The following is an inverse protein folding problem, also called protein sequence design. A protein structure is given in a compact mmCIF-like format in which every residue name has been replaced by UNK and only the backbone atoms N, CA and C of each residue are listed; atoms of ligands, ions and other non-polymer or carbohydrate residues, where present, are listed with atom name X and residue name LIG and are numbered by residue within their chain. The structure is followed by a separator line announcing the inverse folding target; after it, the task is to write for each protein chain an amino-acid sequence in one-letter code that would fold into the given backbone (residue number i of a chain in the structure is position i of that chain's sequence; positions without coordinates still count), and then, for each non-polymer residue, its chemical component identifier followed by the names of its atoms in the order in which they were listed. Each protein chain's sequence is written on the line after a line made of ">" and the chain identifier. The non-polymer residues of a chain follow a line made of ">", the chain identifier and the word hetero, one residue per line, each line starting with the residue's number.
data_IF_692138467957
#
_entry.id   IF_692138467957
#
_cell.length_a   1.000
_cell.length_b   1.000
_cell.length_c   1.000
_cell.angle_alpha   90.00
_cell.angle_beta   90.00
_cell.angle_gamma   90.00
#
_symmetry.space_group_name_H-M   'P 1'
#
loop_
_entity.id
_entity.type
_entity.pdbx_description
1 polymer ?
#
# COMPACT_ATOMS: atom_id res chain seq x y z
N UNK A 1 36.43 12.17 3.50
CA UNK A 1 35.77 12.82 2.51
C UNK A 1 34.43 12.19 2.61
N UNK A 2 33.68 13.09 2.65
CA UNK A 2 32.24 13.55 3.26
C UNK A 2 31.52 12.35 2.76
N UNK A 3 30.67 12.49 3.25
CA UNK A 3 28.88 11.30 3.64
C UNK A 3 28.27 11.93 2.10
N UNK A 4 28.33 10.82 1.11
CA UNK A 4 27.43 11.25 -0.09
C UNK A 4 25.75 10.83 0.45
N UNK A 5 24.96 11.62 0.91
CA UNK A 5 23.75 11.61 1.61
C UNK A 5 23.15 11.70 -0.24
N UNK A 6 22.96 10.22 -0.89
CA UNK A 6 22.33 9.92 -1.78
C UNK A 6 20.56 10.21 -1.67
N UNK A 7 20.38 11.96 -1.85
CA UNK A 7 18.78 12.31 -2.11
C UNK A 7 18.18 11.06 -2.81
N UNK A 8 17.07 11.02 -2.36
CA UNK A 8 16.18 9.57 -3.26
C UNK A 8 15.56 10.43 -4.62
N UNK A 9 16.37 9.12 -5.74
CA UNK A 9 16.26 10.12 -6.70
C UNK A 9 14.57 10.35 -7.41
N UNK A 10 13.63 11.54 -7.11
CA UNK A 10 12.42 11.24 -7.39
C UNK A 10 12.17 10.89 -8.90
N UNK A 11 12.41 9.46 -9.27
CA UNK A 11 11.81 8.61 -10.44
C UNK A 11 10.58 8.88 -10.57
N UNK A 12 10.30 9.79 -11.07
CA UNK A 12 8.74 10.14 -11.44
C UNK A 12 7.89 8.55 -11.16
N UNK A 13 6.99 8.38 -9.97
CA UNK A 13 6.60 6.90 -9.87
C UNK A 13 5.48 7.15 -10.61
N UNK A 14 5.44 6.04 -11.55
CA UNK A 14 4.15 5.99 -12.56
C UNK A 14 3.99 5.15 -11.66
N UNK A 15 2.32 5.31 -11.11
CA UNK A 15 1.75 4.43 -10.52
C UNK A 15 0.43 3.83 -11.53
N UNK A 16 -0.08 2.61 -11.33
CA UNK A 16 -1.23 2.46 -12.02
C UNK A 16 -2.42 3.19 -11.32
N UNK A 17 -3.05 3.87 -12.15
CA UNK A 17 -4.04 5.12 -11.28
C UNK A 17 -5.30 4.05 -10.98
N UNK A 18 -5.84 3.08 -11.66
CA UNK A 18 -6.94 1.71 -11.52
C UNK A 18 -6.12 1.57 -9.52
N UNK A 19 -5.19 0.48 -9.60
CA UNK A 19 -4.87 0.08 -8.31
C UNK A 19 -4.88 1.26 -7.54
N UNK A 20 -4.55 2.65 -7.62
CA UNK A 20 -4.39 3.28 -6.99
C UNK A 20 -5.70 3.80 -5.87
N UNK A 21 -6.51 3.44 -6.94
CA UNK A 21 -8.31 4.15 -7.04
C UNK A 21 -9.23 2.87 -5.89
N UNK A 22 -8.20 1.41 -6.14
CA UNK A 22 -8.91 0.38 -5.46
C UNK A 22 -8.35 0.24 -3.99
N UNK A 23 -7.15 0.64 -3.97
CA UNK A 23 -6.64 0.66 -2.77
C UNK A 23 -6.83 1.90 -1.66
N UNK A 24 -7.10 3.36 -2.45
CA UNK A 24 -7.51 4.30 -1.49
C UNK A 24 -9.14 3.91 -1.07
N UNK A 25 -10.06 3.55 -1.95
CA UNK A 25 -11.90 3.27 -1.65
C UNK A 25 -11.54 2.33 -0.50
N UNK A 26 -10.67 0.76 -0.61
CA UNK A 26 -10.50 0.21 0.34
C UNK A 26 -10.29 0.76 1.44
N UNK A 27 -9.14 1.63 1.74
CA UNK A 27 -8.71 2.25 3.08
C UNK A 27 -9.85 2.91 3.44
N UNK A 28 -10.45 3.87 2.83
CA UNK A 28 -12.03 4.69 2.88
C UNK A 28 -12.93 4.01 3.59
N UNK A 29 -13.28 2.47 3.41
CA UNK A 29 -13.98 1.28 3.72
C UNK A 29 -13.66 1.07 5.03
N UNK A 30 -12.46 1.39 5.61
CA UNK A 30 -11.60 0.86 7.27
C UNK A 30 -11.31 -0.51 6.93
N UNK A 31 -11.15 -1.10 5.54
CA UNK A 31 -9.99 -2.23 5.50
C UNK A 31 -8.26 -1.85 5.38
N UNK A 32 -8.13 -3.08 6.25
CA UNK A 32 -6.40 -2.90 5.64
C UNK A 32 -5.82 -3.50 5.02
N UNK A 33 -4.81 -2.80 4.22
CA UNK A 33 -4.56 -2.98 2.85
C UNK A 33 -3.25 -2.98 2.87
N UNK A 34 -2.13 -4.32 2.60
CA UNK A 34 -0.68 -4.57 2.21
C UNK A 34 -0.76 -4.35 0.51
N UNK A 35 0.24 -3.57 0.20
CA UNK A 35 0.90 -3.70 -1.08
C UNK A 35 1.88 -4.07 -1.24
N UNK A 36 2.57 -5.36 -1.67
CA UNK A 36 3.32 -6.54 -1.79
C UNK A 36 4.28 -5.94 -2.94
N UNK A 37 5.55 -5.98 -3.15
CA UNK A 37 6.91 -5.80 -3.97
C UNK A 37 6.35 -6.07 -5.63
N UNK A 38 5.63 -7.26 -5.43
CA UNK A 38 5.13 -7.67 -6.95
C UNK A 38 4.41 -7.35 -7.10
N UNK A 39 3.46 -5.90 -6.92
CA UNK A 39 2.51 -5.14 -7.05
C UNK A 39 1.17 -5.73 -7.20
N UNK A 40 1.26 -6.73 -6.11
CA UNK A 40 -0.23 -7.47 -5.23
C UNK A 40 -0.87 -6.71 -4.39
N UNK A 41 -2.04 -6.23 -4.28
CA UNK A 41 -3.01 -6.15 -3.44
C UNK A 41 -3.27 -7.26 -2.51
N UNK A 42 -3.64 -7.19 -1.30
CA UNK A 42 -3.91 -8.13 -0.02
C UNK A 42 -4.40 -7.39 0.88
N UNK A 43 -5.92 -8.02 0.85
CA UNK A 43 -6.69 -7.27 1.63
C UNK A 43 -6.69 -8.08 3.06
N UNK A 44 -6.79 -7.34 4.52
CA UNK A 44 -6.70 -8.31 5.87
C UNK A 44 -7.81 -8.15 6.59
N UNK A 45 -8.29 -9.41 6.36
CA UNK A 45 -9.77 -9.42 7.02
C UNK A 45 -9.60 -9.47 8.21
N UNK A 46 -9.97 -9.07 9.66
CA UNK A 46 -9.79 -9.87 10.99
C UNK A 46 -11.24 -10.71 11.56
N UNK A 47 -11.46 -11.58 11.47
CA UNK A 47 -12.51 -12.52 11.62
C UNK A 47 -12.68 -13.12 13.10
N UNK A 48 -13.22 -12.20 14.14
CA UNK A 48 -13.35 -12.58 15.32
C UNK A 48 -13.91 -13.33 15.58
N UNK A 49 -13.88 -14.45 17.06
CA UNK A 49 -15.05 -15.25 16.90
C UNK A 49 -16.07 -14.93 17.17
N UNK A 50 -17.06 -15.00 17.01
CA UNK A 50 -19.11 -14.66 17.91
C UNK A 50 -18.78 -15.37 18.68
N UNK A 51 -19.04 -14.84 19.66
CA UNK A 51 -19.24 -15.29 21.06
C UNK A 51 -20.60 -15.93 21.12
N UNK A 52 -21.30 -16.92 20.57
CA UNK A 52 -22.63 -17.66 20.80
C UNK A 52 -22.73 -17.54 22.47
#
# INVERSE_FOLDING_TARGET
>A
MEESTRKPLSTSKVVNFGLYKIKKTLREEGFEVVEKPDGNISLVIRVGKEKR
#
